data_IF_601104782451
#
_entry.id   IF_601104782451
#
_cell.length_a   1.000
_cell.length_b   1.000
_cell.length_c   1.000
_cell.angle_alpha   90.00
_cell.angle_beta   90.00
_cell.angle_gamma   90.00
#
_symmetry.space_group_name_H-M   'P 1'
#
loop_
_entity.id
_entity.type
_entity.pdbx_description
1 polymer ?
#
# COMPACT_ATOMS: atom_id res chain seq x y z
N UNK A 1 5.60 -10.22 -20.89
CA UNK A 1 5.45 -11.02 -19.57
C UNK A 1 5.41 -9.50 -18.14
N UNK A 2 4.05 -9.36 -17.36
CA UNK A 2 4.49 -8.94 -16.14
C UNK A 2 5.47 -9.41 -15.27
N UNK A 3 6.66 -8.72 -14.76
CA UNK A 3 7.45 -9.44 -14.21
C UNK A 3 6.52 -10.36 -13.03
N UNK A 4 6.99 -11.08 -12.48
CA UNK A 4 6.80 -11.70 -11.64
C UNK A 4 7.38 -11.51 -10.38
N UNK A 5 7.07 -10.15 -9.56
CA UNK A 5 7.37 -9.63 -8.62
C UNK A 5 6.33 -9.57 -7.63
N UNK A 6 6.81 -9.74 -6.27
CA UNK A 6 6.19 -9.72 -5.34
C UNK A 6 6.48 -8.30 -4.19
N UNK A 7 4.91 -8.18 -4.43
CA UNK A 7 4.61 -6.49 -4.04
C UNK A 7 4.47 -6.29 -2.67
N UNK A 8 4.20 -5.07 -1.98
CA UNK A 8 3.70 -4.38 -1.07
C UNK A 8 2.86 -3.48 -1.16
N UNK A 9 1.73 -3.16 -1.06
CA UNK A 9 0.94 -2.17 -1.94
C UNK A 9 0.16 -1.21 -0.55
N UNK A 10 0.28 -0.30 -0.65
CA UNK A 10 -0.10 0.83 0.53
C UNK A 10 -1.99 1.51 -0.16
N UNK A 11 -2.93 0.79 0.65
CA UNK A 11 -4.40 1.67 0.13
C UNK A 11 -4.99 2.43 1.23
N UNK A 12 -6.18 3.30 0.72
CA UNK A 12 -6.68 4.33 1.69
C UNK A 12 -8.25 4.15 0.96
N UNK A 13 -9.20 3.69 2.45
CA UNK A 13 -10.23 4.16 2.06
C UNK A 13 -10.86 5.31 1.89
N UNK A 14 -11.18 6.46 0.82
CA UNK A 14 -11.53 7.66 0.86
C UNK A 14 -12.47 8.00 0.68
N UNK A 15 -13.23 8.19 1.66
CA UNK A 15 -14.86 8.65 2.51
C UNK A 15 -15.08 9.43 1.58
N UNK A 16 -14.56 10.65 0.67
CA UNK A 16 -15.29 11.88 -0.02
C UNK A 16 -15.78 10.88 -1.49
N UNK A 17 -15.37 9.97 -1.74
CA UNK A 17 -15.54 9.00 -2.93
C UNK A 17 -16.28 7.69 -2.68
N UNK A 18 -16.10 7.39 -1.58
CA UNK A 18 -15.77 6.10 -1.26
C UNK A 18 -15.05 5.18 -1.88
N UNK A 19 -14.16 5.17 -2.44
CA UNK A 19 -13.36 4.36 -2.90
C UNK A 19 -11.96 4.03 -2.31
N UNK A 20 -11.63 2.79 -2.60
CA UNK A 20 -10.34 2.52 -2.49
C UNK A 20 -9.56 3.38 -3.25
N UNK A 21 -8.32 3.72 -2.53
CA UNK A 21 -6.95 5.10 -3.59
C UNK A 21 -6.07 4.01 -3.04
N UNK A 22 -5.41 3.54 -4.20
CA UNK A 22 -3.95 3.45 -3.71
C UNK A 22 -2.89 4.12 -4.02
N UNK A 23 -2.33 4.33 -3.01
CA UNK A 23 -1.51 5.53 -2.68
C UNK A 23 0.14 5.35 -3.35
N UNK A 24 0.23 3.97 -3.03
CA UNK A 24 2.03 3.74 -3.68
C UNK A 24 2.12 2.21 -3.41
N UNK A 25 3.77 1.91 -3.31
CA UNK A 25 3.68 0.84 -2.90
C UNK A 25 5.09 -0.04 -4.01
N UNK A 26 5.57 -1.10 -3.60
CA UNK A 26 7.19 -1.40 -3.71
C UNK A 26 6.92 -2.92 -4.03
N UNK A 27 7.97 -3.32 -5.57
CA UNK A 27 7.74 -4.81 -5.39
C UNK A 27 9.24 -5.50 -5.60
N UNK A 28 9.41 -6.98 -5.66
CA UNK A 28 10.90 -7.02 -4.95
C UNK A 28 10.80 -8.45 -6.17
N UNK A 29 11.90 -8.94 -6.78
CA UNK A 29 12.09 -9.91 -7.77
C UNK A 29 11.99 -11.40 -6.77
N UNK A 30 12.07 -11.41 -5.20
CA UNK A 30 12.26 -12.32 -4.41
C UNK A 30 10.86 -12.63 -3.83
N UNK A 31 10.85 -13.60 -2.94
CA UNK A 31 9.74 -13.21 -1.88
C UNK A 31 10.61 -13.01 -0.11
N UNK A 32 11.34 -13.94 -0.09
CA UNK A 32 12.67 -13.60 1.23
C UNK A 32 12.72 -11.45 1.10
N UNK A 33 12.58 -10.93 0.74
CA UNK A 33 13.15 -9.74 0.46
C UNK A 33 11.49 -8.81 0.72
N UNK A 34 10.55 -9.33 0.17
CA UNK A 34 9.38 -8.88 0.50
C UNK A 34 8.75 -9.47 1.88
N UNK A 35 9.54 -10.66 1.80
CA UNK A 35 8.84 -10.60 3.42
C UNK A 35 9.85 -10.30 4.44
N UNK A 36 10.81 -10.08 4.74
CA UNK A 36 11.95 -8.85 5.52
C UNK A 36 11.31 -7.14 5.45
N UNK A 37 10.73 -6.69 4.29
CA UNK A 37 10.23 -5.18 4.53
C UNK A 37 8.53 -5.47 4.78
N UNK A 38 8.33 -6.87 4.96
CA UNK A 38 6.53 -6.85 5.91
C UNK A 38 6.63 -7.14 6.99
N UNK A 39 7.65 -7.62 7.32
CA UNK A 39 7.72 -7.66 9.07
C UNK A 39 7.96 -6.47 9.55
N UNK A 40 8.92 -5.48 8.86
CA UNK A 40 9.38 -4.32 9.53
C UNK A 40 8.07 -3.33 9.35
N UNK A 41 6.80 -3.91 8.87
CA UNK A 41 5.79 -2.46 8.94
C UNK A 41 4.92 -2.92 9.94
N UNK A 42 4.31 -2.01 10.83
CA UNK A 42 3.89 -1.85 12.42
C UNK A 42 2.56 -2.23 11.86
N UNK A 43 1.92 -2.89 12.42
CA UNK A 43 0.11 -3.15 12.76
C UNK A 43 -0.07 -1.86 13.70
N UNK A 44 -1.11 -1.33 12.90
CA UNK A 44 -1.84 -0.14 13.77
C UNK A 44 -2.51 -1.57 15.05
N UNK A 45 -2.94 -1.10 16.00
CA UNK A 45 -3.72 -1.53 16.86
C UNK A 45 -5.13 -1.42 16.55
N UNK A 46 -5.18 -0.71 16.23
CA UNK A 46 -6.71 0.22 16.26
C UNK A 46 -7.54 0.16 14.74
N UNK A 47 -8.82 0.93 14.79
CA UNK A 47 -9.50 1.47 13.48
C UNK A 47 -8.12 2.16 12.36
N UNK A 48 -8.00 1.93 10.78
CA UNK A 48 -7.43 3.22 10.54
C UNK A 48 -8.12 3.00 8.81
N UNK A 49 -7.59 4.22 8.08
CA UNK A 49 -8.40 4.46 7.08
C UNK A 49 -7.20 3.74 5.77
N UNK A 50 -5.75 3.19 6.42
CA UNK A 50 -4.83 2.54 5.64
C UNK A 50 -4.40 1.29 5.92
N UNK A 51 -4.35 0.72 4.58
CA UNK A 51 -4.09 -0.69 4.60
C UNK A 51 -2.58 -0.58 4.27
N UNK A 52 -1.34 -1.63 4.61
CA UNK A 52 -0.86 -2.38 3.77
C UNK A 52 -1.46 -3.67 3.59
N UNK A 53 -1.35 -4.07 2.02
CA UNK A 53 -1.38 -5.19 0.74
C UNK A 53 -0.59 -6.27 0.69
N UNK A 54 0.18 -7.53 1.10
CA UNK A 54 0.99 -8.28 0.90
C UNK A 54 0.32 -8.97 -0.11
N UNK A 55 1.33 -8.70 -1.70
CA UNK A 55 0.82 -9.91 -3.09
C UNK A 55 2.06 -10.51 -3.42
N UNK A 56 1.52 -11.82 -3.88
CA UNK A 56 2.50 -12.74 -4.53
C UNK A 56 2.59 -12.28 -5.86
N UNK A 57 3.33 -13.59 -7.02
CA UNK A 57 4.20 -12.68 -8.25
C UNK A 57 2.65 -12.81 -8.83
N UNK A 58 1.54 -13.30 -8.81
CA UNK A 58 0.28 -13.19 -9.49
C UNK A 58 -0.83 -12.25 -9.09
N UNK A 59 -0.41 -11.07 -8.25
CA UNK A 59 -1.24 -10.71 -7.52
C UNK A 59 -2.26 -11.26 -6.95
N UNK A 60 -1.99 -12.21 -6.26
CA UNK A 60 -3.22 -12.60 -5.06
C UNK A 60 -2.21 -11.99 -3.77
N UNK A 61 -3.11 -11.28 -2.93
CA UNK A 61 -3.54 -10.90 -1.86
C UNK A 61 -2.83 -12.44 -0.59
N UNK A 62 -2.07 -12.30 -0.17
CA UNK A 62 -1.40 -13.17 0.39
C UNK A 62 -1.15 -12.36 2.44
N UNK A 63 -1.41 -11.42 2.50
CA UNK A 63 -1.26 -11.04 3.93
C UNK A 63 -1.87 -9.20 3.90
N UNK A 64 -2.57 -8.63 5.13
CA UNK A 64 -3.12 -7.48 5.43
C UNK A 64 -2.63 -7.14 6.94
N UNK A 65 -2.47 -5.70 6.86
CA UNK A 65 -1.92 -4.95 7.99
C UNK A 65 -2.93 -3.63 7.61
N UNK A 66 -3.69 -3.69 9.14
CA UNK A 66 -4.11 -1.47 9.26
C UNK A 66 -2.65 -1.14 9.58
N UNK A 67 -2.40 0.18 9.30
CA UNK A 67 -1.44 0.62 9.08
C UNK A 67 -2.31 2.27 9.58
N UNK A 68 -1.16 2.78 10.12
CA UNK A 68 -1.09 4.36 10.40
C UNK A 68 -0.80 5.37 9.55
N UNK A 69 -1.39 6.43 9.76
CA UNK A 69 -0.68 7.73 8.70
C UNK A 69 0.50 7.96 8.61
N UNK A 70 1.33 7.91 9.97
CA UNK A 70 2.51 8.52 9.76
C UNK A 70 3.19 6.74 9.26
N UNK A 71 2.68 5.87 9.30
CA UNK A 71 3.71 4.65 8.51
C UNK A 71 3.54 4.61 7.27
N UNK A 72 2.54 5.30 6.62
CA UNK A 72 2.01 5.56 5.01
C UNK A 72 3.27 6.76 4.88
N UNK A 73 3.33 7.54 5.27
CA UNK A 73 4.63 8.72 5.03
C UNK A 73 5.94 8.26 4.83
N UNK A 74 6.32 7.78 6.41
CA UNK A 74 7.35 6.90 6.83
C UNK A 74 8.02 6.16 5.06
N UNK A 75 6.75 4.98 4.68
CA UNK A 75 7.16 4.15 4.03
C UNK A 75 7.33 4.91 2.30
N UNK A 76 6.92 5.55 2.44
CA UNK A 76 6.28 6.58 0.80
C UNK A 76 7.22 7.55 0.82
N UNK A 77 8.09 8.43 1.72
CA UNK A 77 8.71 9.34 1.89
C UNK A 77 8.17 10.90 1.09
N UNK A 78 7.00 10.99 1.65
CA UNK A 78 6.30 11.80 0.86
C UNK A 78 4.57 12.10 2.23
N UNK A 79 4.47 13.34 1.80
CA UNK A 79 2.96 13.81 2.65
C UNK A 79 1.90 12.77 2.71
N UNK A 80 1.03 12.77 3.36
CA UNK A 80 -0.32 11.83 2.95
C UNK A 80 -0.91 12.71 1.89
N UNK A 81 -1.65 14.53 2.46
CA UNK A 81 -1.97 15.14 1.59
C UNK A 81 -1.34 15.17 -0.19
N UNK A 82 -0.36 15.31 -0.15
CA UNK A 82 0.07 14.98 -1.47
C UNK A 82 0.34 13.47 -2.18
N UNK A 83 0.02 12.54 -1.60
CA UNK A 83 -0.17 11.09 -1.99
C UNK A 83 -1.14 10.85 -2.25
N UNK A 84 -2.66 11.06 -0.96
CA UNK A 84 -3.99 11.03 -1.75
C UNK A 84 -4.25 11.71 -3.18
N UNK A 85 -3.94 13.47 -3.09
CA UNK A 85 -4.38 14.04 -4.17
C UNK A 85 -3.94 13.48 -5.72
N UNK A 86 -2.75 12.84 -5.50
CA UNK A 86 -1.75 11.85 -6.36
C UNK A 86 -2.79 10.83 -6.71
N UNK A 87 -2.51 10.08 -5.80
CA UNK A 87 -3.39 8.95 -6.08
C UNK A 87 -5.27 9.00 -7.07
N UNK A 88 -6.04 9.92 -6.23
CA UNK A 88 -7.44 10.25 -6.81
C UNK A 88 -7.30 11.36 -8.50
N UNK A 89 -5.69 12.30 -8.28
CA UNK A 89 -5.69 11.99 -10.24
C UNK A 89 -5.38 11.26 -10.94
N UNK A 90 -4.84 9.80 -10.50
CA UNK A 90 -4.49 8.47 -11.14
C UNK A 90 -5.84 7.76 -11.57
N UNK A 91 -6.85 7.95 -10.39
CA UNK A 91 -8.23 7.18 -10.61
C UNK A 91 -9.23 7.91 -11.07
N UNK A 92 -9.07 9.50 -11.45
CA UNK A 92 -9.76 10.04 -12.18
C UNK A 92 -9.57 9.98 -13.61
N UNK A 93 -8.33 9.57 -13.94
CA UNK A 93 -7.68 9.17 -15.28
C UNK A 93 -7.51 7.89 -15.88
N UNK A 94 -8.84 6.70 -15.55
CA UNK A 94 -8.47 5.91 -16.00
C UNK A 94 -9.95 5.40 -15.84
#
# INVERSE_FOLDING_TARGET
MPRADHCIQLSMLDRQTNQILTLGGTCWPNAPEQATHWMAIPAFPGESMFQAEMFDPYWNQIGEKMISAETVESLLGDTLPRLIDAARMKENAE
#
